data_IF_037949947286
#
_entry.id   IF_037949947286
#
_cell.length_a   1.000
_cell.length_b   1.000
_cell.length_c   1.000
_cell.angle_alpha   90.00
_cell.angle_beta   90.00
_cell.angle_gamma   90.00
#
_symmetry.space_group_name_H-M   'P 1'
#
loop_
_entity.id
_entity.type
_entity.pdbx_description
1 polymer ?
#
# COMPACT_ATOMS: atom_id res chain seq x y z
N UNK A 1 -10.98 27.71 -30.98
CA UNK A 1 -10.21 26.37 -30.14
C UNK A 1 -9.81 25.70 -30.88
N UNK A 2 -8.73 25.61 -30.74
CA UNK A 2 -7.84 24.40 -31.49
C UNK A 2 -7.89 23.40 -30.26
N UNK A 3 -7.83 22.04 -30.90
CA UNK A 3 -7.95 20.84 -29.85
C UNK A 3 -7.04 20.42 -29.51
N UNK A 4 -6.32 19.94 -28.37
CA UNK A 4 -4.68 19.41 -28.27
C UNK A 4 -5.13 18.42 -26.70
N UNK A 5 -4.52 17.56 -27.54
CA UNK A 5 -4.22 15.85 -26.50
C UNK A 5 -3.20 16.22 -25.65
N UNK A 6 -3.24 16.29 -24.15
CA UNK A 6 -2.43 15.98 -23.59
C UNK A 6 -2.18 14.87 -22.37
N UNK A 7 -1.23 14.25 -21.78
CA UNK A 7 -1.28 13.57 -20.42
C UNK A 7 -0.67 14.27 -19.47
N UNK A 8 -1.13 14.04 -18.35
CA UNK A 8 -0.77 14.76 -16.90
C UNK A 8 -0.58 13.44 -16.08
N UNK A 9 0.79 13.46 -15.71
CA UNK A 9 1.19 11.96 -15.02
C UNK A 9 1.78 12.33 -13.56
N UNK A 10 0.94 11.99 -12.78
CA UNK A 10 1.32 12.52 -11.01
C UNK A 10 2.07 11.33 -10.83
N UNK A 11 3.65 11.66 -10.93
CA UNK A 11 4.58 10.42 -9.84
C UNK A 11 4.45 10.70 -8.76
N UNK A 12 4.58 9.30 -8.33
CA UNK A 12 4.15 9.79 -6.36
C UNK A 12 5.68 8.81 -5.96
N UNK A 13 5.67 9.21 -4.64
CA UNK A 13 6.74 8.50 -3.70
C UNK A 13 6.30 8.77 -2.19
N UNK A 14 5.66 7.79 -1.88
CA UNK A 14 5.15 7.62 -0.15
C UNK A 14 4.67 8.54 0.38
N UNK A 15 3.35 8.73 -0.83
CA UNK A 15 2.54 9.36 -0.43
C UNK A 15 2.36 10.82 -0.82
N UNK A 16 3.67 11.45 -0.99
CA UNK A 16 3.86 12.44 -1.74
C UNK A 16 4.14 12.53 -3.14
N UNK A 17 3.54 14.11 -4.16
CA UNK A 17 3.76 13.28 -5.15
C UNK A 17 5.06 14.30 -6.25
N UNK A 18 5.21 14.70 -7.17
CA UNK A 18 6.53 15.50 -8.04
C UNK A 18 5.65 16.68 -8.41
N UNK A 19 5.94 17.59 -8.16
CA UNK A 19 4.89 18.98 -9.17
C UNK A 19 6.24 19.54 -9.63
N UNK A 20 6.26 20.26 -10.56
CA UNK A 20 7.31 20.94 -11.24
C UNK A 20 6.80 22.46 -11.94
N UNK A 21 8.06 23.09 -11.19
CA UNK A 21 7.75 24.33 -11.70
C UNK A 21 7.98 24.41 -13.40
N UNK A 22 7.10 24.68 -13.83
CA UNK A 22 7.04 25.23 -15.19
C UNK A 22 7.95 26.47 -15.88
N UNK A 23 9.24 26.54 -16.40
CA UNK A 23 9.93 27.29 -16.92
C UNK A 23 9.41 28.69 -17.88
N UNK A 24 10.50 30.01 -18.20
CA UNK A 24 9.49 30.67 -18.84
C UNK A 24 10.16 30.02 -20.31
N UNK A 25 10.61 29.04 -20.98
CA UNK A 25 10.96 28.69 -22.19
C UNK A 25 9.50 27.91 -22.69
N UNK A 26 8.39 27.54 -21.86
CA UNK A 26 7.87 26.77 -22.27
C UNK A 26 6.78 27.47 -22.84
N UNK A 27 5.70 26.89 -24.00
CA UNK A 27 4.40 27.59 -24.73
C UNK A 27 3.36 27.33 -24.21
N UNK A 28 3.09 27.37 -22.98
CA UNK A 28 2.21 27.68 -21.92
C UNK A 28 2.39 27.39 -20.56
N UNK A 29 1.39 28.26 -19.82
CA UNK A 29 1.66 28.43 -18.15
C UNK A 29 2.90 28.69 -17.84
N UNK A 30 3.42 29.45 -18.17
CA UNK A 30 5.27 29.54 -17.93
C UNK A 30 4.87 30.18 -16.16
N UNK A 31 5.56 29.44 -15.10
CA UNK A 31 6.07 30.05 -13.93
C UNK A 31 4.92 29.23 -12.78
N UNK A 32 4.05 28.79 -13.73
CA UNK A 32 3.07 27.81 -12.70
C UNK A 32 3.52 26.29 -12.42
N UNK A 33 2.82 26.12 -11.46
CA UNK A 33 3.14 23.90 -11.16
C UNK A 33 2.32 23.18 -11.53
N UNK A 34 3.00 22.31 -12.78
CA UNK A 34 2.09 20.83 -12.69
C UNK A 34 2.74 19.81 -12.30
N UNK A 35 2.07 18.90 -12.62
CA UNK A 35 2.43 17.55 -12.55
C UNK A 35 3.74 17.50 -14.17
N UNK A 36 4.28 16.09 -14.65
CA UNK A 36 4.96 15.60 -15.63
C UNK A 36 3.51 15.77 -16.63
N UNK A 37 3.68 16.73 -17.76
CA UNK A 37 2.47 16.53 -18.43
C UNK A 37 3.38 16.92 -19.95
N UNK A 38 2.96 16.09 -21.08
CA UNK A 38 3.29 16.59 -22.49
C UNK A 38 2.22 16.06 -23.47
N UNK A 39 2.53 16.23 -25.00
CA UNK A 39 1.32 16.36 -26.17
C UNK A 39 1.57 14.81 -26.37
N UNK A 40 0.00 14.27 -26.75
CA UNK A 40 0.35 12.82 -27.52
C UNK A 40 -0.01 12.39 -28.84
N UNK A 41 1.29 12.08 -29.81
CA UNK A 41 1.56 12.18 -30.69
C UNK A 41 1.18 10.74 -31.18
N UNK A 42 1.29 9.93 -30.58
CA UNK A 42 0.62 8.28 -30.78
C UNK A 42 -0.32 7.84 -29.48
N UNK A 43 0.08 7.22 -28.56
CA UNK A 43 -1.35 6.66 -27.99
C UNK A 43 -0.89 7.76 -26.21
N UNK A 44 -1.98 8.02 -25.43
CA UNK A 44 -1.43 8.37 -24.34
C UNK A 44 -0.69 7.69 -23.35
N UNK A 45 -1.03 6.41 -23.36
CA UNK A 45 0.02 5.76 -22.25
C UNK A 45 1.48 5.52 -22.69
N UNK A 46 1.69 5.57 -23.99
CA UNK A 46 3.52 5.91 -24.57
C UNK A 46 4.03 7.11 -24.17
N UNK A 47 3.10 8.27 -24.90
CA UNK A 47 3.39 9.41 -24.05
C UNK A 47 3.37 9.54 -22.64
N UNK A 48 2.61 9.28 -21.88
CA UNK A 48 2.64 9.00 -20.26
C UNK A 48 4.20 8.76 -20.19
N UNK A 49 5.26 7.52 -20.22
CA UNK A 49 6.16 6.76 -20.09
C UNK A 49 7.53 7.87 -20.52
N UNK A 50 7.25 8.71 -22.03
CA UNK A 50 8.05 8.98 -22.55
C UNK A 50 8.30 10.90 -21.58
N UNK A 51 7.34 11.04 -21.68
CA UNK A 51 7.24 12.65 -20.48
C UNK A 51 7.67 12.09 -19.41
N UNK A 52 7.60 11.15 -18.59
CA UNK A 52 8.15 10.61 -17.04
C UNK A 52 9.52 10.69 -17.36
N UNK A 53 10.48 10.02 -18.86
CA UNK A 53 12.02 9.60 -18.82
C UNK A 53 12.18 11.37 -19.28
N UNK A 54 11.48 11.96 -19.84
CA UNK A 54 12.02 12.99 -20.73
C UNK A 54 12.22 14.44 -19.82
N UNK A 55 10.96 14.46 -18.48
CA UNK A 55 11.39 15.37 -17.13
C UNK A 55 11.44 14.92 -16.23
N UNK A 56 12.33 13.56 -16.02
CA UNK A 56 12.38 13.32 -14.44
C UNK A 56 13.86 12.46 -14.64
N UNK A 57 14.31 12.32 -15.87
CA UNK A 57 15.32 11.50 -16.15
C UNK A 57 15.17 9.84 -15.48
N UNK A 58 13.65 9.46 -15.10
CA UNK A 58 13.61 8.25 -15.07
C UNK A 58 13.01 6.84 -15.81
N UNK A 59 13.70 5.51 -16.26
CA UNK A 59 13.19 5.06 -16.79
C UNK A 59 12.54 3.73 -16.56
N UNK A 60 11.80 2.95 -17.29
CA UNK A 60 10.65 2.54 -17.68
C UNK A 60 10.99 1.56 -15.86
N UNK A 61 12.02 0.46 -15.67
CA UNK A 61 12.45 0.16 -14.42
C UNK A 61 12.32 0.44 -13.21
N UNK A 62 12.21 1.72 -13.19
CA UNK A 62 12.33 3.03 -11.97
C UNK A 62 10.92 2.71 -11.77
N UNK A 63 9.74 3.14 -12.49
CA UNK A 63 8.39 3.17 -12.41
C UNK A 63 7.40 2.46 -12.38
N UNK A 64 6.58 2.62 -11.97
CA UNK A 64 5.13 1.40 -11.62
C UNK A 64 4.13 2.24 -12.42
N UNK A 65 3.42 1.94 -13.74
CA UNK A 65 1.83 2.75 -13.01
C UNK A 65 0.90 1.72 -12.58
N UNK A 66 0.27 3.04 -11.64
CA UNK A 66 -0.62 2.49 -10.24
C UNK A 66 -2.35 2.48 -10.89
N UNK A 67 -2.86 3.81 -11.73
CA UNK A 67 -4.17 3.84 -12.38
C UNK A 67 -4.36 4.88 -13.77
N UNK A 68 -5.03 4.63 -14.46
CA UNK A 68 -5.50 5.72 -15.63
C UNK A 68 -6.77 6.43 -15.02
N UNK A 69 -6.94 7.76 -15.31
CA UNK A 69 -8.03 8.09 -14.76
C UNK A 69 -8.77 8.53 -16.79
N UNK A 70 -9.99 8.53 -16.25
CA UNK A 70 -10.54 8.51 -17.46
C UNK A 70 -10.56 10.49 -18.35
N UNK A 71 -10.71 10.82 -19.30
CA UNK A 71 -9.91 11.73 -19.91
C UNK A 71 -11.01 12.55 -20.03
N UNK A 72 -10.64 13.92 -20.35
CA UNK A 72 -11.80 14.98 -19.79
C UNK A 72 -11.31 16.55 -20.61
N UNK A 73 -11.88 17.33 -20.75
CA UNK A 73 -11.96 18.39 -21.65
C UNK A 73 -11.53 19.80 -20.72
N UNK A 74 -10.64 20.50 -20.70
CA UNK A 74 -10.60 21.41 -20.05
C UNK A 74 -10.28 22.82 -21.31
N UNK A 75 -11.42 23.42 -21.52
CA UNK A 75 -11.27 24.63 -22.73
C UNK A 75 -10.51 25.95 -21.39
N UNK A 76 -9.66 26.38 -22.54
CA UNK A 76 -8.81 27.52 -22.65
C UNK A 76 -9.15 28.66 -23.20
N UNK A 77 -10.34 29.83 -22.90
CA UNK A 77 -10.44 30.91 -23.67
C UNK A 77 -9.36 31.93 -23.94
N UNK A 78 -8.34 31.46 -23.25
CA UNK A 78 -7.35 32.95 -23.29
C UNK A 78 -6.35 32.14 -24.43
N UNK A 79 -5.86 30.94 -24.62
CA UNK A 79 -4.78 30.82 -25.59
C UNK A 79 -5.90 30.22 -26.84
N UNK A 80 -7.36 30.31 -26.63
CA UNK A 80 -8.27 29.55 -28.09
C UNK A 80 -7.71 28.25 -27.60
N UNK A 81 -7.57 27.69 -27.01
CA UNK A 81 -7.29 26.15 -27.08
C UNK A 81 -8.45 24.96 -25.96
N UNK A 82 -8.93 23.92 -26.55
CA UNK A 82 -9.34 23.12 -25.85
C UNK A 82 -8.60 21.90 -25.07
N UNK A 83 -8.19 21.26 -24.21
CA UNK A 83 -7.17 20.51 -23.84
C UNK A 83 -7.99 19.30 -23.63
N UNK A 84 -7.87 18.28 -24.36
CA UNK A 84 -8.12 16.89 -24.18
C UNK A 84 -6.86 16.13 -22.70
N UNK A 85 -7.10 16.47 -21.10
CA UNK A 85 -6.68 15.85 -20.66
C UNK A 85 -6.12 14.28 -20.84
N UNK A 86 -5.41 13.73 -20.13
CA UNK A 86 -5.06 11.82 -19.73
C UNK A 86 -4.52 11.91 -18.15
N UNK A 87 -5.17 11.82 -17.41
CA UNK A 87 -4.63 11.93 -16.22
C UNK A 87 -3.93 9.75 -16.21
N UNK A 88 -2.95 10.20 -15.44
CA UNK A 88 -2.14 8.65 -14.70
C UNK A 88 -1.32 9.01 -13.97
N UNK A 89 -1.14 8.23 -12.76
CA UNK A 89 -0.77 7.81 -11.81
C UNK A 89 0.51 6.89 -11.62
N UNK A 90 1.54 7.08 -11.26
CA UNK A 90 2.87 6.17 -11.55
C UNK A 90 3.54 6.28 -9.83
N UNK A 91 3.85 5.25 -9.83
CA UNK A 91 4.45 5.37 -8.32
C UNK A 91 6.45 5.16 -9.09
N UNK A 92 6.94 5.83 -7.80
CA UNK A 92 8.50 5.20 -8.13
C UNK A 92 9.17 5.07 -6.45
N UNK A 93 10.25 4.34 -6.13
CA UNK A 93 10.83 4.41 -5.41
C UNK A 93 12.14 5.40 -4.83
N UNK A 94 12.27 6.22 -5.61
CA UNK A 94 13.19 7.44 -5.59
C UNK A 94 12.33 8.55 -5.72
N UNK A 95 13.24 9.17 -5.20
CA UNK A 95 13.18 11.21 -4.99
C UNK A 95 14.16 11.68 -5.90
N UNK A 96 15.12 10.91 -6.56
CA UNK A 96 16.10 11.51 -7.29
C UNK A 96 15.43 11.62 -8.34
N UNK A 97 15.89 12.75 -9.01
CA UNK A 97 15.43 13.32 -10.52
C UNK A 97 16.25 14.06 -11.16
N UNK A 98 16.18 13.81 -12.68
CA UNK A 98 17.29 14.93 -13.23
C UNK A 98 16.12 15.76 -15.06
N UNK A 99 15.54 16.91 -13.44
CA UNK A 99 15.00 17.27 -14.81
C UNK A 99 15.25 18.12 -16.16
N UNK A 100 14.61 18.55 -17.13
CA UNK A 100 14.87 18.77 -18.32
C UNK A 100 14.82 20.30 -18.11
N UNK A 101 15.01 20.80 -19.12
CA UNK A 101 14.83 22.70 -19.29
C UNK A 101 13.53 23.32 -19.06
N UNK A 102 12.20 22.39 -19.31
CA UNK A 102 11.11 22.96 -19.05
C UNK A 102 11.01 23.20 -17.49
N UNK A 103 11.67 22.86 -16.58
CA UNK A 103 11.50 22.78 -15.61
C UNK A 103 12.19 23.61 -14.33
N UNK A 104 12.00 24.88 -13.83
CA UNK A 104 12.99 25.63 -12.82
C UNK A 104 12.91 25.28 -11.66
N UNK A 105 12.03 24.48 -10.58
CA UNK A 105 11.87 24.00 -9.38
C UNK A 105 10.69 22.88 -9.03
N UNK A 106 11.57 22.14 -8.35
CA UNK A 106 10.91 20.68 -8.39
C UNK A 106 10.56 20.69 -6.71
N UNK A 107 9.49 20.12 -6.61
CA UNK A 107 9.02 19.52 -5.17
C UNK A 107 7.98 18.66 -5.01
N UNK A 108 8.29 17.86 -3.69
CA UNK A 108 7.64 16.45 -3.56
C UNK A 108 7.17 17.18 -2.46
N UNK A 109 5.49 16.99 -2.69
CA UNK A 109 4.86 17.29 -1.84
C UNK A 109 3.29 16.72 -1.60
N UNK A 110 2.55 16.97 -0.48
CA UNK A 110 1.57 16.03 -0.59
C UNK A 110 0.18 16.58 -1.02
N UNK A 111 -0.32 15.62 -1.78
CA UNK A 111 -1.19 16.20 -2.98
C UNK A 111 -2.16 17.48 -2.64
N UNK A 112 -2.77 17.68 -1.87
CA UNK A 112 -3.71 18.71 -1.12
C UNK A 112 -2.35 20.20 -1.46
N UNK A 113 -1.21 20.08 -1.55
CA UNK A 113 -0.98 21.86 -1.84
C UNK A 113 -1.16 21.85 -3.41
N UNK A 114 -1.83 21.33 -3.79
CA UNK A 114 -1.82 21.36 -5.55
C UNK A 114 -3.08 22.73 -5.25
N UNK A 115 -4.00 22.90 -4.07
CA UNK A 115 -4.95 23.65 -3.87
C UNK A 115 -4.44 25.24 -3.51
N UNK A 116 -3.45 24.89 -2.78
CA UNK A 116 -2.68 26.04 -1.88
C UNK A 116 -1.16 26.69 -3.07
N UNK A 117 -0.95 26.55 -4.46
CA UNK A 117 -0.20 26.62 -5.15
C UNK A 117 -1.05 27.45 -6.53
N UNK A 118 -0.07 28.04 -7.37
CA UNK A 118 -0.79 28.52 -8.42
C UNK A 118 -0.17 27.36 -9.09
N UNK A 119 -1.36 26.90 -10.22
CA UNK A 119 -0.84 25.84 -10.87
C UNK A 119 -1.23 25.84 -12.19
N UNK A 120 -1.35 24.76 -13.19
CA UNK A 120 -2.06 24.67 -14.05
C UNK A 120 -3.59 24.41 -14.66
N UNK A 121 -4.21 24.79 -15.41
CA UNK A 121 -5.49 24.99 -15.04
C UNK A 121 -6.12 23.24 -14.76
N UNK A 122 -7.01 23.05 -13.93
CA UNK A 122 -7.19 21.60 -13.63
C UNK A 122 -6.69 20.79 -12.91
N UNK A 123 -5.45 21.11 -12.68
CA UNK A 123 -4.62 20.13 -12.15
C UNK A 123 -5.09 19.03 -10.86
N UNK A 124 -5.87 20.34 -9.87
CA UNK A 124 -6.70 18.91 -8.98
C UNK A 124 -7.44 18.21 -9.74
N UNK A 125 -8.66 18.52 -10.67
CA UNK A 125 -9.26 17.65 -11.53
C UNK A 125 -8.69 16.62 -11.81
N UNK A 126 -7.56 16.62 -12.58
CA UNK A 126 -6.56 15.60 -13.20
C UNK A 126 -6.40 14.71 -11.61
N UNK A 127 -6.00 14.90 -10.64
CA UNK A 127 -5.75 14.03 -9.89
C UNK A 127 -6.90 13.34 -8.81
N UNK A 128 -8.06 14.02 -9.15
CA UNK A 128 -9.46 13.22 -8.50
C UNK A 128 -9.49 12.15 -9.26
N UNK A 129 -9.62 12.04 -10.70
CA UNK A 129 -9.67 11.14 -11.91
C UNK A 129 -8.32 9.88 -11.09
N UNK A 130 -7.16 9.84 -10.33
CA UNK A 130 -6.49 8.61 -10.30
C UNK A 130 -5.90 8.58 -8.58
N UNK A 131 -6.48 9.41 -8.03
CA UNK A 131 -6.42 9.57 -6.58
C UNK A 131 -7.01 7.97 -6.16
N UNK A 132 -7.26 7.35 -4.79
CA UNK A 132 -7.56 6.31 -4.40
C UNK A 132 -8.56 6.86 -3.85
N UNK A 133 -10.03 5.63 -3.98
CA UNK A 133 -11.44 6.03 -3.39
C UNK A 133 -11.99 4.67 -2.26
N UNK A 134 -12.61 5.07 -1.96
CA UNK A 134 -13.19 4.15 -0.96
C UNK A 134 -13.38 2.59 -1.44
N UNK A 135 -14.21 3.16 -2.77
CA UNK A 135 -14.72 1.68 -3.57
C UNK A 135 -13.63 0.98 -3.89
N UNK A 136 -12.43 2.05 -4.51
CA UNK A 136 -11.07 1.74 -5.20
C UNK A 136 -10.06 0.54 -3.90
N UNK A 137 -10.33 1.27 -2.91
CA UNK A 137 -10.08 0.35 -1.52
C UNK A 137 -10.37 -0.94 -0.75
N UNK A 138 -12.15 -1.10 -1.06
CA UNK A 138 -12.79 -2.28 -1.01
C UNK A 138 -12.44 -3.07 -2.16
N UNK A 139 -12.02 -2.92 -3.43
CA UNK A 139 -12.58 -3.98 -4.35
C UNK A 139 -10.69 -4.62 -4.79
N UNK A 140 -9.69 -3.73 -3.77
CA UNK A 140 -8.34 -3.86 -4.27
C UNK A 140 -8.07 -5.72 -3.57
N UNK A 141 -8.16 -6.55 -4.12
CA UNK A 141 -8.17 -7.99 -4.18
C UNK A 141 -6.81 -8.16 -4.99
N UNK A 142 -5.34 -7.32 -4.94
CA UNK A 142 -4.17 -7.58 -5.45
C UNK A 142 -3.25 -6.91 -4.60
N UNK A 143 -3.65 -6.16 -4.00
CA UNK A 143 -2.40 -5.20 -2.74
C UNK A 143 -2.57 -5.79 -1.40
N UNK A 144 -1.16 -6.12 -1.09
CA UNK A 144 -0.78 -6.07 0.31
C UNK A 144 -1.94 -5.56 1.38
N UNK A 145 -2.17 -6.14 2.88
CA UNK A 145 -2.80 -5.45 3.82
C UNK A 145 -2.10 -3.91 4.22
N UNK A 146 -0.74 -3.63 4.21
CA UNK A 146 0.13 -2.30 3.69
C UNK A 146 -0.42 -1.57 2.74
N UNK A 147 -0.45 -1.87 1.29
CA UNK A 147 -0.78 -1.49 0.52
C UNK A 147 -1.92 -0.30 0.62
N UNK A 148 -3.13 -1.65 1.12
CA UNK A 148 -4.56 -1.06 1.21
C UNK A 148 -5.04 0.39 2.23
N UNK A 149 -4.15 -0.20 3.31
CA UNK A 149 -4.19 0.62 4.19
C UNK A 149 -3.77 1.97 4.05
N UNK A 150 -2.43 2.00 3.33
CA UNK A 150 -1.70 3.45 2.81
C UNK A 150 -3.03 3.97 2.35
N UNK A 151 -3.13 3.24 1.24
CA UNK A 151 -4.81 3.98 0.19
C UNK A 151 -5.84 4.64 0.94
N UNK A 152 -6.13 3.79 2.08
CA UNK A 152 -7.33 4.52 2.70
C UNK A 152 -6.87 5.72 3.22
N UNK A 153 -5.51 5.63 3.66
CA UNK A 153 -5.12 6.71 4.50
C UNK A 153 -5.02 8.36 3.35
N UNK A 154 -4.88 8.08 2.04
CA UNK A 154 -4.96 8.53 0.86
C UNK A 154 -6.13 9.14 0.65
N UNK A 155 -6.96 8.21 0.64
CA UNK A 155 -8.80 8.85 0.65
C UNK A 155 -9.16 9.57 1.93
N UNK A 156 -8.69 9.29 3.30
CA UNK A 156 -8.99 10.17 4.32
C UNK A 156 -8.46 11.79 4.22
N UNK A 157 -7.23 11.83 3.68
CA UNK A 157 -6.61 12.64 3.37
C UNK A 157 -7.41 14.05 2.39
N UNK A 158 -7.43 13.46 1.33
CA UNK A 158 -7.83 14.19 -0.41
C UNK A 158 -9.30 14.33 0.34
N UNK A 159 -9.69 13.29 0.75
CA UNK A 159 -11.86 14.01 1.37
C UNK A 159 -11.76 14.96 2.02
N UNK A 160 -10.73 14.80 3.29
CA UNK A 160 -10.28 16.29 4.51
C UNK A 160 -10.42 17.54 3.77
N UNK A 161 -9.71 17.78 2.56
CA UNK A 161 -8.87 18.51 1.65
C UNK A 161 -10.69 18.83 0.76
N UNK A 162 -11.53 18.38 0.67
CA UNK A 162 -12.40 18.63 -0.33
C UNK A 162 -13.54 19.37 0.69
N UNK A 163 -13.67 18.52 1.57
CA UNK A 163 -14.55 19.06 2.98
C UNK A 163 -14.38 20.45 3.36
N UNK A 164 -13.05 20.78 4.12
CA UNK A 164 -12.34 22.22 4.16
C UNK A 164 -12.45 22.96 3.23
N UNK A 165 -12.48 23.14 1.76
CA UNK A 165 -12.65 23.71 0.88
C UNK A 165 -13.89 24.18 0.51
N UNK A 166 -15.21 23.33 1.05
CA UNK A 166 -16.42 23.50 0.39
C UNK A 166 -16.96 24.00 2.27
N UNK A 167 -16.52 23.88 2.73
CA UNK A 167 -17.07 23.95 4.52
C UNK A 167 -17.99 23.19 4.32
N UNK A 168 -17.75 21.64 4.47
CA UNK A 168 -18.70 20.86 4.49
C UNK A 168 -18.51 20.20 5.90
N UNK A 169 -19.50 19.63 6.35
CA UNK A 169 -19.90 18.97 7.67
C UNK A 169 -18.64 18.15 8.04
N UNK A 170 -17.89 18.35 9.23
CA UNK A 170 -16.68 16.66 9.80
C UNK A 170 -18.13 15.36 9.56
N UNK A 171 -19.08 15.45 9.78
CA UNK A 171 -20.18 14.26 9.87
C UNK A 171 -20.03 13.08 8.43
N UNK A 172 -19.24 14.36 7.32
CA UNK A 172 -19.23 13.49 6.34
C UNK A 172 -17.74 12.53 6.66
N UNK A 173 -16.86 13.07 7.26
CA UNK A 173 -15.38 12.85 7.24
C UNK A 173 -15.54 11.31 8.37
N UNK A 174 -16.65 11.48 9.25
CA UNK A 174 -16.93 10.85 10.11
C UNK A 174 -17.39 9.20 9.72
N UNK A 175 -18.43 9.43 8.43
CA UNK A 175 -19.04 8.37 8.10
C UNK A 175 -18.23 7.85 7.23
N UNK A 176 -17.03 8.50 5.79
CA UNK A 176 -16.11 8.25 5.46
C UNK A 176 -15.22 7.35 6.34
N UNK A 177 -15.00 7.74 6.78
CA UNK A 177 -13.86 6.98 8.13
C UNK A 177 -14.57 5.74 8.55
N UNK A 178 -15.85 5.79 9.40
CA UNK A 178 -16.39 4.44 9.40
C UNK A 178 -16.32 3.45 8.31
N UNK A 179 -16.85 3.87 7.07
CA UNK A 179 -16.73 3.03 5.36
C UNK A 179 -15.42 2.49 5.58
N UNK A 180 -14.15 3.30 5.60
CA UNK A 180 -13.13 2.80 5.04
C UNK A 180 -12.31 1.36 6.17
N UNK A 181 -12.94 2.09 7.65
CA UNK A 181 -12.88 0.66 8.34
C UNK A 181 -13.64 -0.50 8.09
N UNK A 182 -14.92 -0.37 7.33
CA UNK A 182 -15.45 -1.81 7.05
C UNK A 182 -15.32 -1.94 5.45
N UNK A 183 -14.55 -1.30 5.00
CA UNK A 183 -13.96 -1.52 3.67
C UNK A 183 -13.36 -2.87 3.14
N UNK A 184 -12.97 -2.95 4.41
CA UNK A 184 -11.57 -4.12 4.46
C UNK A 184 -11.32 -4.92 6.10
N UNK A 185 -12.83 -5.34 6.50
CA UNK A 185 -12.65 -5.72 7.77
C UNK A 185 -11.73 -6.72 8.64
N UNK A 186 -11.33 -7.62 7.36
CA UNK A 186 -10.20 -8.86 7.66
C UNK A 186 -8.82 -8.54 7.79
N UNK A 187 -8.79 -6.94 7.64
CA UNK A 187 -7.04 -6.53 7.38
C UNK A 187 -7.38 -5.82 8.62
N UNK A 188 -6.85 -5.71 9.82
CA UNK A 188 -6.90 -4.98 11.13
C UNK A 188 -6.25 -3.35 10.91
N UNK A 189 -4.97 -3.92 9.81
CA UNK A 189 -4.19 -2.49 9.97
C UNK A 189 -5.16 -1.23 8.98
N UNK A 190 -5.82 -1.81 7.99
CA UNK A 190 -6.85 -0.89 7.90
C UNK A 190 -7.93 0.13 8.98
N UNK A 191 -8.21 -0.42 9.72
CA UNK A 191 -8.72 -0.12 10.62
C UNK A 191 -8.02 0.43 11.78
N UNK A 192 -6.94 -0.14 12.21
CA UNK A 192 -6.12 1.19 13.03
C UNK A 192 -5.59 2.08 12.94
N UNK A 193 -5.10 2.25 11.22
CA UNK A 193 -4.60 3.30 10.61
C UNK A 193 -5.62 4.57 10.64
N UNK A 194 -7.22 4.10 10.09
CA UNK A 194 -7.91 5.20 10.55
C UNK A 194 -8.24 6.04 11.49
N UNK A 195 -8.60 4.61 12.36
CA UNK A 195 -9.05 4.99 13.78
C UNK A 195 -7.71 5.94 14.31
N UNK A 196 -6.36 5.66 14.27
CA UNK A 196 -5.39 6.65 14.35
C UNK A 196 -5.68 7.88 14.30
N UNK A 197 -6.06 8.08 12.93
CA UNK A 197 -6.15 9.54 12.28
C UNK A 197 -7.37 10.12 12.70
N UNK A 198 -7.84 9.54 13.24
CA UNK A 198 -9.84 10.04 13.96
C UNK A 198 -9.67 10.00 15.18
N UNK A 199 -8.93 9.42 15.70
CA UNK A 199 -8.94 10.08 17.17
C UNK A 199 -7.91 11.52 17.43
N UNK A 200 -6.98 10.86 16.81
CA UNK A 200 -5.76 12.29 17.67
C UNK A 200 -6.91 14.12 16.82
N UNK A 201 -7.93 14.08 16.13
CA UNK A 201 -8.74 15.13 15.95
C UNK A 201 -9.65 15.06 16.31
N UNK A 202 -10.37 14.18 17.43
CA UNK A 202 -11.28 14.09 17.52
C UNK A 202 -12.25 14.87 18.59
N UNK A 203 -11.04 15.88 19.40
CA UNK A 203 -12.13 16.89 20.05
C UNK A 203 -11.84 18.27 19.14
N UNK A 204 -11.16 17.91 18.04
CA UNK A 204 -10.77 19.24 17.56
C UNK A 204 -12.31 19.25 16.67
N UNK A 205 -11.81 18.55 15.76
CA UNK A 205 -13.27 18.13 14.52
C UNK A 205 -12.79 19.35 13.63
N UNK A 206 -11.31 19.26 12.57
CA UNK A 206 -11.30 19.96 11.75
C UNK A 206 -11.00 19.30 10.53
N UNK A 207 -11.66 19.31 9.49
CA UNK A 207 -10.87 18.82 7.97
C UNK A 207 -9.51 18.94 7.97
N UNK A 208 -8.78 20.11 7.99
CA UNK A 208 -7.63 20.44 7.70
C UNK A 208 -6.33 19.69 8.76
N UNK A 209 -6.85 19.88 10.16
CA UNK A 209 -6.16 19.16 11.04
C UNK A 209 -6.19 17.65 10.68
N UNK A 210 -7.26 17.38 10.43
CA UNK A 210 -7.28 15.71 9.64
C UNK A 210 -6.68 15.61 8.61
N UNK A 211 -6.22 16.33 7.37
CA UNK A 211 -5.33 16.18 6.05
C UNK A 211 -4.14 15.88 6.33
N UNK A 212 -3.70 16.67 7.64
CA UNK A 212 -2.23 16.70 7.91
C UNK A 212 -2.06 15.35 8.68
N UNK A 213 -2.83 15.23 9.79
CA UNK A 213 -2.79 13.90 10.56
C UNK A 213 -2.56 12.73 9.63
N UNK A 214 -3.78 12.81 8.28
CA UNK A 214 -3.77 11.28 7.71
C UNK A 214 -2.49 11.39 6.49
N UNK A 215 -1.66 12.49 6.63
CA UNK A 215 -0.80 12.54 5.80
C UNK A 215 0.63 12.13 6.86
N UNK A 216 0.26 12.78 8.09
CA UNK A 216 1.80 12.60 8.92
C UNK A 216 1.65 10.64 8.72
N UNK A 217 0.03 9.69 9.36
CA UNK A 217 0.35 8.54 8.96
C UNK A 217 0.47 7.36 7.93
N UNK A 218 0.36 8.20 6.82
CA UNK A 218 1.42 7.89 5.93
C UNK A 218 2.69 7.55 5.84
N UNK A 219 3.38 8.52 6.44
CA UNK A 219 4.63 8.56 6.47
C UNK A 219 4.93 7.51 7.64
N UNK A 220 4.42 7.88 9.19
CA UNK A 220 4.66 6.74 10.09
C UNK A 220 4.22 5.05 9.06
N UNK A 221 3.38 5.37 8.35
CA UNK A 221 3.32 3.86 7.62
C UNK A 221 4.20 3.55 7.14
N UNK A 222 5.18 4.08 5.84
CA UNK A 222 6.06 3.36 5.59
C UNK A 222 7.49 3.07 6.35
N UNK A 223 7.56 4.22 7.30
CA UNK A 223 9.19 3.76 8.58
C UNK A 223 8.42 2.44 9.25
N UNK A 224 7.26 3.08 9.82
CA UNK A 224 7.31 1.35 10.57
C UNK A 224 7.46 -0.13 9.51
N UNK A 225 6.75 -0.25 8.61
CA UNK A 225 7.10 -1.16 7.62
C UNK A 225 8.71 -1.34 6.92
N UNK A 226 9.24 -0.15 7.06
CA UNK A 226 11.13 -0.29 6.69
C UNK A 226 11.87 -1.12 8.65
N UNK A 227 11.29 -0.12 9.10
CA UNK A 227 12.35 -0.26 10.55
C UNK A 227 11.65 -2.08 10.73
N UNK A 228 10.58 -2.76 10.69
CA UNK A 228 9.98 -3.87 10.43
C UNK A 228 10.94 -4.69 9.61
N UNK A 229 11.37 -4.54 8.43
CA UNK A 229 11.93 -4.72 7.73
C UNK A 229 13.34 -4.97 7.61
N UNK A 230 14.07 -4.24 8.43
CA UNK A 230 15.60 -4.04 8.85
C UNK A 230 15.58 -4.70 10.13
N UNK A 231 14.79 -5.26 10.94
CA UNK A 231 15.18 -5.48 12.21
C UNK A 231 14.95 -7.28 11.29
N UNK A 232 13.73 -7.72 10.66
CA UNK A 232 13.62 -8.68 10.15
C UNK A 232 15.21 -9.43 9.27
N UNK A 233 15.56 -8.61 8.68
CA UNK A 233 17.14 -8.68 7.78
C UNK A 233 17.94 -9.03 8.48
N UNK A 234 18.25 -8.54 9.96
CA UNK A 234 19.12 -8.55 10.73
C UNK A 234 18.94 -10.16 11.12
N UNK A 235 17.80 -10.59 11.36
CA UNK A 235 17.29 -11.89 12.15
C UNK A 235 17.85 -13.48 10.81
N UNK A 236 17.92 -12.82 9.80
CA UNK A 236 18.18 -13.65 8.36
C UNK A 236 19.38 -13.61 7.61
N UNK A 237 20.53 -12.51 8.40
CA UNK A 237 21.44 -12.46 7.55
C UNK A 237 22.12 -13.70 8.19
N UNK A 238 22.87 -14.21 6.47
CA UNK A 238 23.67 -15.19 6.63
C UNK A 238 22.61 -17.12 7.00
N UNK A 239 21.53 -16.79 6.62
CA UNK A 239 20.82 -18.25 7.07
C UNK A 239 20.47 -18.69 5.71
N UNK A 240 19.69 -19.79 5.89
CA UNK A 240 18.82 -20.01 4.96
C UNK A 240 17.22 -20.00 5.40
N UNK A 241 16.40 -19.44 4.44
CA UNK A 241 15.04 -18.69 5.22
C UNK A 241 14.24 -19.33 3.98
N UNK A 242 12.87 -19.93 4.90
CA UNK A 242 11.80 -20.16 4.29
C UNK A 242 10.95 -19.16 4.80
N UNK A 243 10.01 -19.47 3.05
CA UNK A 243 8.88 -17.78 3.41
C UNK A 243 8.24 -18.37 2.78
N UNK A 244 7.04 -17.95 2.22
CA UNK A 244 5.68 -18.13 1.35
C UNK A 244 4.84 -16.54 1.00
N UNK A 245 3.94 -16.68 0.48
CA UNK A 245 3.73 -15.29 -0.38
C UNK A 245 4.56 -14.68 -0.71
N UNK A 246 3.58 -13.07 -0.80
CA UNK A 246 4.53 -11.89 -1.11
C UNK A 246 4.34 -10.96 -0.05
N UNK A 247 5.21 -10.84 1.10
CA UNK A 247 4.47 -9.62 2.20
C UNK A 247 5.98 -8.89 1.49
N UNK A 248 5.18 -7.55 1.49
CA UNK A 248 6.27 -6.48 1.64
C UNK A 248 7.52 -6.26 2.16
N UNK A 249 7.14 -6.60 3.34
CA UNK A 249 7.88 -6.66 4.50
C UNK A 249 8.59 -7.53 4.42
N UNK A 250 8.28 -8.59 4.10
CA UNK A 250 9.36 -9.93 4.16
C UNK A 250 10.56 -9.60 3.03
N UNK A 251 10.02 -9.47 1.49
CA UNK A 251 10.72 -9.12 0.61
C UNK A 251 11.16 -8.55 0.57
N UNK A 252 11.35 -7.01 1.51
CA UNK A 252 12.21 -6.13 1.99
C UNK A 252 13.13 -6.20 2.69
N UNK A 253 12.69 -7.37 3.68
CA UNK A 253 14.17 -7.74 4.65
C UNK A 253 14.94 -9.11 3.67
N UNK A 254 14.74 -9.73 2.82
CA UNK A 254 15.08 -10.53 2.26
C UNK A 254 16.12 -9.81 1.15
N UNK A 255 15.57 -8.68 0.81
CA UNK A 255 16.21 -7.36 0.32
C UNK A 255 17.92 -6.79 0.46
N UNK A 256 17.71 -7.04 2.06
CA UNK A 256 18.09 -6.14 2.95
C UNK A 256 19.37 -7.15 3.45
N UNK A 257 19.05 -7.85 3.93
CA UNK A 257 19.75 -8.78 4.61
C UNK A 257 20.56 -10.25 4.31
N UNK A 258 20.11 -10.63 2.69
CA UNK A 258 21.12 -10.71 1.20
C UNK A 258 21.19 -12.54 2.20
N UNK A 259 20.32 -12.94 3.01
CA UNK A 259 20.52 -14.44 3.55
C UNK A 259 21.10 -15.79 2.31
N UNK A 260 21.80 -16.60 3.04
CA UNK A 260 22.42 -17.51 2.28
C UNK A 260 21.53 -17.91 1.34
N UNK A 261 20.49 -18.46 1.19
CA UNK A 261 19.61 -19.06 0.26
C UNK A 261 17.98 -18.85 0.95
N UNK A 262 17.09 -18.73 -0.12
CA UNK A 262 15.64 -18.52 0.41
C UNK A 262 14.88 -19.62 -0.26
N UNK A 263 14.50 -20.40 0.41
CA UNK A 263 13.31 -21.60 0.28
C UNK A 263 12.20 -20.73 0.01
N UNK A 264 10.96 -20.49 -0.99
CA UNK A 264 10.01 -20.25 -1.22
C UNK A 264 8.76 -21.22 -1.88
N UNK A 265 7.89 -20.68 -0.94
CA UNK A 265 6.73 -22.01 -1.52
C UNK A 265 5.58 -21.42 -2.09
N UNK A 266 5.07 -21.91 -3.70
CA UNK A 266 4.58 -21.48 -4.36
C UNK A 266 3.41 -20.41 -3.90
N UNK A 267 2.34 -21.21 -2.73
CA UNK A 267 1.33 -20.09 -2.52
C UNK A 267 0.16 -20.40 -2.96
N UNK A 268 -0.41 -21.49 -3.15
CA UNK A 268 -1.97 -21.27 -4.09
C UNK A 268 -2.96 -20.63 -3.32
N UNK A 269 -3.77 -20.61 -3.61
CA UNK A 269 -4.32 -20.53 -5.07
C UNK A 269 -3.98 -19.61 -6.15
N UNK A 270 -3.26 -17.98 -5.28
CA UNK A 270 -2.58 -16.92 -5.71
C UNK A 270 -1.41 -17.11 -6.81
N UNK A 271 -0.52 -18.09 -6.35
CA UNK A 271 0.69 -18.27 -6.43
C UNK A 271 1.96 -17.04 -6.30
N UNK A 272 1.77 -16.47 -5.25
CA UNK A 272 1.92 -15.28 -5.18
C UNK A 272 3.25 -15.09 -4.55
N UNK A 273 4.26 -16.48 -4.19
CA UNK A 273 5.72 -17.10 -4.06
C UNK A 273 6.40 -17.38 -5.06
N UNK A 274 5.79 -17.42 -6.35
CA UNK A 274 6.03 -17.60 -7.75
C UNK A 274 6.88 -16.58 -7.92
N UNK A 275 5.83 -15.20 -7.67
CA UNK A 275 6.31 -13.79 -7.65
C UNK A 275 7.37 -12.99 -7.34
N UNK A 276 7.48 -13.89 -6.25
CA UNK A 276 8.87 -13.09 -5.23
C UNK A 276 9.81 -14.34 -5.58
N UNK A 277 9.83 -15.34 -5.95
CA UNK A 277 10.92 -15.91 -6.07
C UNK A 277 11.37 -15.48 -7.21
N UNK A 278 11.21 -15.15 -8.21
CA UNK A 278 11.65 -14.65 -9.64
C UNK A 278 12.12 -13.46 -9.78
N UNK A 279 11.42 -12.20 -8.41
CA UNK A 279 11.77 -10.95 -8.64
C UNK A 279 13.49 -10.59 -7.25
N UNK A 280 13.34 -12.25 -6.54
CA UNK A 280 14.59 -12.04 -5.88
C UNK A 280 15.48 -12.43 -6.58
N UNK A 281 15.58 -13.74 -7.51
CA UNK A 281 16.39 -14.40 -8.84
C UNK A 281 16.89 -13.18 -9.16
N UNK A 282 15.77 -12.39 -9.92
CA UNK A 282 16.41 -11.47 -10.96
C UNK A 282 17.39 -10.47 -10.57
N UNK A 283 17.44 -10.75 -9.41
CA UNK A 283 18.32 -9.58 -7.96
C UNK A 283 19.24 -10.19 -7.90
N UNK A 284 19.50 -12.05 -7.97
CA UNK A 284 21.16 -12.44 -8.04
C UNK A 284 20.91 -13.37 -6.37
N UNK A 285 19.95 -13.37 -6.01
CA UNK A 285 19.34 -14.36 -4.87
C UNK A 285 19.95 -15.43 -5.05
N UNK A 286 19.93 -16.26 -4.42
CA UNK A 286 20.02 -17.98 -4.73
C UNK A 286 18.63 -18.77 -3.87
N UNK A 287 17.69 -18.81 -4.89
CA UNK A 287 16.45 -18.88 -4.28
C UNK A 287 16.09 -20.40 -4.83
N UNK A 288 15.31 -21.32 -3.93
CA UNK A 288 14.85 -22.59 -4.63
C UNK A 288 12.83 -22.39 -4.37
N UNK A 289 12.46 -22.26 -5.59
CA UNK A 289 10.82 -22.53 -5.39
C UNK A 289 10.48 -23.70 -5.41
N UNK A 290 9.40 -23.87 -4.04
CA UNK A 290 8.58 -25.24 -3.77
C UNK A 290 7.36 -25.30 -3.60
N UNK A 291 7.01 -26.58 -4.33
CA UNK A 291 5.59 -27.07 -4.33
C UNK A 291 4.84 -26.67 -2.82
N UNK A 292 3.28 -25.98 -2.94
CA UNK A 292 2.84 -26.23 -1.48
C UNK A 292 2.90 -27.55 -0.56
N UNK A 293 2.86 -28.75 -1.42
CA UNK A 293 3.13 -30.24 -0.61
C UNK A 293 4.40 -30.10 -0.12
N UNK A 294 5.44 -29.64 -0.25
CA UNK A 294 6.68 -29.91 -0.28
C UNK A 294 7.03 -28.79 0.80
N UNK A 295 6.31 -28.15 1.49
CA UNK A 295 6.58 -27.04 2.89
C UNK A 295 7.50 -27.87 3.59
N UNK A 296 6.96 -28.98 4.54
CA UNK A 296 7.73 -29.79 5.35
C UNK A 296 9.37 -29.91 4.95
N UNK A 297 9.61 -30.34 4.08
CA UNK A 297 10.71 -30.51 2.80
C UNK A 297 11.57 -28.90 3.39
N UNK A 298 11.18 -28.37 2.68
CA UNK A 298 11.79 -26.81 2.55
C UNK A 298 11.84 -26.09 3.70
N UNK A 299 10.97 -26.45 4.82
CA UNK A 299 11.43 -25.87 5.88
C UNK A 299 12.81 -26.49 6.88
N UNK A 300 12.50 -27.76 6.29
CA UNK A 300 13.87 -28.58 7.14
C UNK A 300 14.97 -28.56 7.28
N UNK A 301 14.95 -28.07 5.86
CA UNK A 301 16.38 -27.46 5.33
C UNK A 301 16.71 -26.05 5.44
N UNK A 302 15.90 -25.30 6.18
CA UNK A 302 16.23 -23.75 6.69
C UNK A 302 16.50 -23.77 8.25
N UNK A 303 16.91 -22.95 8.15
CA UNK A 303 17.77 -22.46 9.68
C UNK A 303 16.70 -21.24 10.37
N UNK A 304 15.91 -20.73 9.40
CA UNK A 304 14.67 -19.99 10.00
C UNK A 304 13.44 -19.29 9.03
N UNK A 305 12.28 -19.67 9.94
CA UNK A 305 10.89 -19.47 8.99
C UNK A 305 10.86 -17.78 9.23
N UNK A 306 10.54 -17.10 7.90
CA UNK A 306 10.25 -15.79 7.80
C UNK A 306 8.97 -15.53 7.15
N UNK A 307 8.05 -15.10 7.68
CA UNK A 307 6.67 -14.96 7.09
C UNK A 307 6.03 -13.56 7.73
N UNK A 308 4.90 -13.12 6.79
CA UNK A 308 4.29 -11.79 7.37
C UNK A 308 3.27 -11.95 8.06
N UNK A 309 2.38 -11.25 8.09
CA UNK A 309 1.00 -11.42 8.65
C UNK A 309 -0.26 -10.35 7.91
N UNK A 310 -1.02 -11.26 8.12
CA UNK A 310 -2.20 -10.23 7.62
C UNK A 310 -2.69 -9.15 9.16
N UNK A 311 -3.03 -9.81 10.02
CA UNK A 311 -3.59 -9.71 10.93
C UNK A 311 -3.00 -10.21 12.25
N UNK A 312 -2.83 -9.94 13.82
CA UNK A 312 -2.15 -10.35 14.72
C UNK A 312 -3.30 -10.16 15.81
N UNK A 313 -3.64 -11.24 16.43
CA UNK A 313 -4.53 -11.15 17.24
C UNK A 313 -4.09 -10.63 18.96
N UNK A 314 -4.94 -9.89 19.76
CA UNK A 314 -4.27 -9.74 21.15
C UNK A 314 -3.65 -10.36 21.77
N UNK A 315 -3.72 -11.97 21.77
CA UNK A 315 -3.31 -13.25 21.86
C UNK A 315 -2.16 -13.67 21.51
N UNK A 316 -1.51 -13.50 20.21
CA UNK A 316 -1.00 -13.20 19.43
C UNK A 316 -0.65 -13.97 18.38
N UNK A 317 -2.40 -14.58 18.15
CA UNK A 317 -1.95 -16.03 17.04
C UNK A 317 -2.34 -14.88 15.77
N UNK A 318 -1.47 -15.32 15.10
CA UNK A 318 -1.63 -14.73 13.58
C UNK A 318 -2.18 -15.40 12.63
N UNK A 319 -2.81 -14.53 11.26
CA UNK A 319 -3.78 -14.97 10.59
C UNK A 319 -2.74 -14.23 9.66
N UNK A 320 -2.48 -15.18 8.28
CA UNK A 320 -2.18 -15.14 7.39
C UNK A 320 -1.75 -15.79 5.72
N UNK A 321 -1.30 -15.92 4.59
CA UNK A 321 -1.68 -16.97 3.51
C UNK A 321 -1.82 -18.50 4.09
N UNK A 322 -2.33 -18.87 3.31
CA UNK A 322 -2.68 -20.42 4.02
C UNK A 322 -1.37 -20.88 3.00
N UNK A 323 -0.99 -22.34 4.35
CA UNK A 323 0.58 -23.32 3.94
C UNK A 323 1.25 -22.39 5.39
N UNK A 324 1.49 -21.14 6.02
CA UNK A 324 1.80 -20.80 6.90
C UNK A 324 1.41 -21.55 8.17
N UNK A 325 0.38 -22.07 8.54
CA UNK A 325 0.35 -23.41 9.34
C UNK A 325 1.34 -24.39 9.12
N UNK A 326 1.09 -24.97 8.00
CA UNK A 326 1.88 -25.97 7.37
C UNK A 326 3.77 -25.91 7.72
N UNK A 327 3.75 -24.59 7.22
CA UNK A 327 5.04 -24.19 7.71
C UNK A 327 5.10 -24.51 9.48
N UNK A 328 4.76 -23.64 9.92
CA UNK A 328 4.69 -23.55 11.59
C UNK A 328 4.56 -24.82 11.79
N UNK A 329 3.87 -25.69 11.88
CA UNK A 329 4.07 -27.59 12.60
C UNK A 329 5.16 -27.58 11.88
N UNK A 330 5.80 -27.22 10.85
CA UNK A 330 7.17 -28.49 10.27
C UNK A 330 8.25 -27.71 11.03
N UNK A 331 8.41 -26.33 11.06
CA UNK A 331 9.09 -25.47 11.94
C UNK A 331 9.21 -26.10 13.34
N UNK A 332 8.34 -26.47 14.06
CA UNK A 332 7.74 -26.85 15.48
C UNK A 332 8.63 -28.34 15.46
N UNK A 333 8.62 -29.24 14.45
CA UNK A 333 8.90 -30.56 14.24
C UNK A 333 10.30 -30.70 14.21
N UNK A 334 10.63 -29.76 13.32
CA UNK A 334 12.09 -29.72 12.94
C UNK A 334 12.57 -28.87 13.78
N UNK A 335 12.87 -28.09 14.97
CA UNK A 335 13.25 -27.12 15.93
C UNK A 335 13.61 -25.47 14.80
N UNK A 336 12.89 -25.38 13.76
CA UNK A 336 13.21 -23.86 12.99
C UNK A 336 12.85 -23.00 13.73
N UNK A 337 13.09 -22.03 14.17
CA UNK A 337 12.43 -20.90 14.60
C UNK A 337 11.44 -19.81 14.03
N UNK A 338 9.66 -19.83 14.31
CA UNK A 338 9.03 -19.51 13.37
C UNK A 338 9.35 -18.17 13.75
N UNK A 339 9.36 -17.47 12.91
CA UNK A 339 9.74 -15.80 12.60
C UNK A 339 8.40 -14.89 12.18
N UNK A 340 7.68 -14.27 12.68
CA UNK A 340 6.03 -13.40 12.14
C UNK A 340 7.04 -11.58 12.09
N UNK A 341 7.18 -10.74 10.78
CA UNK A 341 7.54 -10.13 10.33
C UNK A 341 6.37 -8.99 9.67
N UNK A 342 5.95 -8.15 10.71
CA UNK A 342 4.48 -7.43 10.54
C UNK A 342 4.90 -5.84 11.82
N UNK A 343 4.28 -4.82 10.83
CA UNK A 343 4.25 -3.61 12.02
C UNK A 343 3.19 -3.73 12.61
N UNK A 344 3.68 -2.88 13.80
CA UNK A 344 2.12 -3.02 14.82
C UNK A 344 0.68 -2.46 14.58
N UNK A 345 0.56 -2.09 13.72
CA UNK A 345 -0.92 -1.92 12.95
C UNK A 345 -1.60 -2.69 12.42
N UNK A 346 -0.80 -4.15 12.64
CA UNK A 346 -1.37 -5.70 12.23
C UNK A 346 -1.88 -5.85 13.35
N UNK A 347 -1.73 -5.70 14.56
CA UNK A 347 -2.43 -6.06 15.58
C UNK A 347 -3.76 -5.54 15.47
N UNK A 348 -4.89 -6.42 15.75
CA UNK A 348 -6.09 -6.00 16.06
C UNK A 348 -6.67 -5.94 17.29
N UNK A 349 -7.30 -5.23 17.90
CA UNK A 349 -8.13 -5.01 18.99
C UNK A 349 -9.42 -6.21 19.13
N UNK A 350 -9.54 -6.08 18.31
CA UNK A 350 -11.34 -7.59 18.01
C UNK A 350 -10.76 -8.87 17.41
N UNK A 351 -11.63 -9.20 17.86
CA UNK A 351 -11.29 -11.16 17.20
C UNK A 351 -11.03 -11.14 15.98
N UNK A 352 -9.91 -12.47 15.56
CA UNK A 352 -9.44 -12.66 14.31
C UNK A 352 -10.03 -13.39 13.81
N UNK A 353 -10.87 -13.42 13.14
CA UNK A 353 -11.82 -14.54 11.90
C UNK A 353 -11.05 -15.17 10.83
N UNK A 354 -10.94 -16.10 10.83
CA UNK A 354 -10.13 -16.75 9.24
C UNK A 354 -11.37 -16.32 8.06
N UNK A 355 -10.95 -15.48 7.29
CA UNK A 355 -12.08 -14.92 6.17
C UNK A 355 -12.60 -16.41 5.11
N UNK A 356 -12.80 -17.63 5.31
CA UNK A 356 -13.16 -18.35 4.45
C UNK A 356 -13.78 -18.05 2.93
N UNK A 357 -12.96 -17.49 2.16
CA UNK A 357 -14.13 -16.81 0.96
C UNK A 357 -14.90 -18.00 0.47
N UNK A 358 -16.12 -17.89 0.21
CA UNK A 358 -16.85 -19.04 -0.21
C UNK A 358 -16.77 -19.19 -1.92
N UNK A 359 -16.54 -18.00 -2.65
CA UNK A 359 -16.18 -17.89 -3.88
C UNK A 359 -15.05 -17.90 -4.66
N UNK A 360 -13.37 -18.40 -3.54
CA UNK A 360 -12.32 -18.72 -4.29
C UNK A 360 -12.75 -19.63 -5.64
N UNK A 361 -13.07 -19.31 -6.48
CA UNK A 361 -13.55 -20.07 -8.24
C UNK A 361 -11.67 -20.59 -8.39
N UNK A 362 -11.36 -21.73 -8.21
CA UNK A 362 -10.27 -22.04 -9.09
C UNK A 362 -10.97 -22.80 -10.51
N UNK A 363 -11.09 -21.76 -11.75
CA UNK A 363 -11.78 -22.11 -12.52
C UNK A 363 -11.62 -23.21 -13.30
N UNK A 364 -11.10 -24.05 -13.00
CA UNK A 364 -10.99 -25.43 -13.20
C UNK A 364 -12.27 -26.77 -13.00
N UNK A 365 -12.60 -26.41 -11.43
CA UNK A 365 -13.80 -27.21 -10.98
C UNK A 365 -15.70 -27.05 -11.79
N UNK A 366 -15.07 -26.52 -13.07
CA UNK A 366 -16.46 -25.55 -13.20
C UNK A 366 -17.34 -27.49 -14.97
N UNK A 367 -17.05 -28.33 -14.32
CA UNK A 367 -17.21 -29.64 -14.59
C UNK A 367 -17.70 -30.72 -13.80
N UNK A 368 -17.76 -30.89 -12.54
CA UNK A 368 -18.15 -32.13 -12.00
C UNK A 368 -19.15 -31.68 -10.62
N UNK A 369 -19.92 -32.23 -9.86
CA UNK A 369 -20.69 -32.21 -8.44
C UNK A 369 -19.77 -31.98 -7.27
N UNK A 370 -18.15 -31.96 -7.66
CA UNK A 370 -17.21 -31.58 -5.95
C UNK A 370 -18.08 -30.05 -5.89
N UNK A 371 -17.76 -29.81 -4.26
CA UNK A 371 -17.40 -28.64 -3.51
C UNK A 371 -15.87 -28.83 -3.13
N UNK A 372 -15.50 -27.41 -3.94
CA UNK A 372 -14.12 -27.31 -3.87
C UNK A 372 -14.26 -25.75 -2.55
N UNK A 373 -13.00 -25.82 -1.62
CA UNK A 373 -12.86 -24.93 -0.55
C UNK A 373 -11.58 -24.11 -1.14
N UNK A 374 -11.00 -22.88 -1.46
CA UNK A 374 -9.86 -22.67 -1.11
C UNK A 374 -9.57 -21.15 -0.32
N UNK A 375 -9.28 -21.61 0.34
CA UNK A 375 -9.14 -20.48 1.72
C UNK A 375 -8.05 -20.03 1.59
N UNK A 376 -8.10 -18.43 1.30
CA UNK A 376 -6.92 -17.71 0.75
C UNK A 376 -5.53 -17.25 2.20
N UNK A 377 -6.86 -17.37 3.74
CA UNK A 377 -5.69 -17.29 4.76
C UNK A 377 -5.99 -18.49 5.82
N UNK A 378 -5.34 -18.29 6.59
CA UNK A 378 -5.50 -19.32 7.87
C UNK A 378 -5.49 -18.95 9.02
N UNK A 379 -5.23 -19.19 10.00
CA UNK A 379 -5.07 -19.15 11.47
C UNK A 379 -4.10 -19.76 12.26
N UNK A 380 -3.06 -19.22 12.98
CA UNK A 380 -1.52 -20.28 13.11
C UNK A 380 -1.72 -19.16 14.64
N UNK A 381 -1.86 -20.45 15.64
CA UNK A 381 -1.75 -20.52 16.83
C UNK A 381 -1.00 -19.69 17.54
N UNK A 382 -0.68 -18.65 18.62
CA UNK A 382 0.63 -18.36 19.60
C UNK A 382 1.21 -19.36 19.55
N UNK A 383 1.64 -20.64 20.48
CA UNK A 383 2.27 -21.33 20.67
C UNK A 383 3.48 -21.69 19.55
N UNK A 384 3.03 -21.91 17.94
CA UNK A 384 3.58 -21.93 17.17
C UNK A 384 4.43 -21.23 16.71
N UNK A 385 4.28 -20.14 17.38
CA UNK A 385 5.37 -18.53 17.02
C UNK A 385 6.09 -18.12 17.36
N UNK A 386 7.39 -18.25 17.45
CA UNK A 386 8.60 -17.97 18.39
C UNK A 386 8.67 -16.62 18.64
N UNK A 387 8.64 -15.63 17.29
CA UNK A 387 8.44 -14.09 17.93
C UNK A 387 8.26 -13.36 16.65
N UNK A 388 7.44 -12.18 17.37
CA UNK A 388 6.63 -11.47 16.04
C UNK A 388 7.80 -10.21 16.23
N UNK A 389 8.64 -10.01 15.32
CA UNK A 389 9.49 -8.47 14.86
C UNK A 389 8.65 -7.72 13.99
N UNK A 390 8.87 -6.26 14.57
CA UNK A 390 7.99 -5.18 14.83
C UNK A 390 8.31 -3.50 14.40
N UNK A 391 8.47 -2.47 14.08
CA UNK A 391 9.14 -1.84 14.34
C UNK A 391 9.60 -1.00 15.59
N UNK A 392 8.82 -1.86 16.75
CA UNK A 392 8.95 -1.61 18.27
C UNK A 392 10.15 -2.04 18.69
N UNK A 393 10.84 -3.48 18.01
CA UNK A 393 11.29 -4.55 18.12
C UNK A 393 10.32 -5.55 18.56
N UNK A 394 11.27 -6.73 19.16
CA UNK A 394 10.54 -8.25 19.09
C UNK A 394 9.36 -8.14 19.82
N UNK A 395 8.09 -8.27 20.06
CA UNK A 395 6.66 -7.86 21.14
C UNK A 395 6.94 -10.02 21.77
N UNK A 396 6.53 -9.70 22.80
CA UNK A 396 5.86 -10.95 23.47
C UNK A 396 4.62 -11.00 23.68
N UNK A 397 3.43 -12.16 24.17
CA UNK A 397 2.14 -11.86 24.13
C UNK A 397 1.62 -10.94 24.97
N UNK A 398 1.89 -10.25 25.90
CA UNK A 398 2.01 -9.45 26.82
C UNK A 398 1.96 -7.94 25.89
N UNK A 399 3.13 -7.84 25.37
CA UNK A 399 3.31 -6.38 24.69
C UNK A 399 2.17 -6.24 24.08
N UNK A 400 1.82 -7.46 22.73
CA UNK A 400 1.28 -7.59 21.97
C UNK A 400 -0.74 -7.25 22.56
N UNK A 401 -0.63 -8.11 23.30
CA UNK A 401 -1.92 -7.49 24.37
C UNK A 401 -2.36 -6.03 23.91
N UNK A 402 -1.24 -5.64 25.40
CA UNK A 402 -1.23 -4.06 25.11
C UNK A 402 -1.24 -3.08 24.14
N UNK A 403 -0.74 -3.86 22.74
CA UNK A 403 -0.39 -2.63 21.96
C UNK A 403 -2.24 -2.82 21.19
N UNK A 404 -2.66 -4.01 21.23
CA UNK A 404 -4.26 -4.44 20.68
C UNK A 404 -5.33 -3.31 21.66
N UNK A 405 -5.32 -3.13 22.84
CA UNK A 405 -5.83 -2.59 23.81
C UNK A 405 -5.87 -0.85 23.64
N UNK A 406 -4.50 -0.48 23.32
CA UNK A 406 -4.19 0.75 22.74
C UNK A 406 -5.01 1.15 21.83
N UNK A 407 -5.27 0.43 20.63
CA UNK A 407 -5.68 -0.01 19.23
C UNK A 407 -7.67 -0.17 19.46
N UNK A 408 -8.05 -0.55 20.60
CA UNK A 408 -9.04 -0.45 21.21
C UNK A 408 -9.45 0.72 21.44
N UNK A 409 -8.77 1.50 22.59
CA UNK A 409 -8.58 2.93 22.47
C UNK A 409 -8.82 3.98 21.39
N UNK A 410 -8.15 3.67 21.05
CA UNK A 410 -8.08 4.64 19.17
C UNK A 410 -9.77 4.57 18.99
N UNK A 411 -10.62 3.17 18.85
CA UNK A 411 -11.42 2.97 17.99
C UNK A 411 -12.37 3.88 18.38
N UNK A 412 -12.61 4.28 20.09
CA UNK A 412 -13.49 5.02 20.83
C UNK A 412 -13.93 6.00 20.02
N UNK A 413 -13.25 6.83 18.98
CA UNK A 413 -13.90 7.86 18.36
C UNK A 413 -14.95 7.71 17.74
N UNK A 414 -15.61 6.64 17.15
CA UNK A 414 -17.01 6.14 16.51
C UNK A 414 -17.87 6.39 17.62
N UNK A 415 -17.79 5.80 18.83
CA UNK A 415 -19.20 5.92 19.64
C UNK A 415 -19.79 7.37 19.71
N UNK A 416 -18.24 7.84 20.10
CA UNK A 416 -18.10 9.59 20.51
C UNK A 416 -18.66 10.77 19.37
N UNK A 417 -18.63 10.08 17.55
CA UNK A 417 -18.76 10.76 16.34
C UNK A 417 -20.20 10.22 15.98
N UNK A 418 -20.22 9.40 15.47
CA UNK A 418 -21.04 8.77 14.77
C UNK A 418 -22.20 8.11 15.86
N UNK A 419 -22.67 8.12 17.25
CA UNK A 419 -23.38 7.55 17.47
C UNK A 419 -24.27 6.64 17.55
N UNK A 420 -23.67 5.47 16.47
CA UNK A 420 -24.40 4.26 15.92
C UNK A 420 -23.13 3.05 16.50
N UNK A 421 -24.21 2.15 17.40
CA UNK A 421 -23.55 1.05 17.60
C UNK A 421 -23.79 0.29 16.19
N UNK A 422 -22.63 -0.28 15.30
CA UNK A 422 -23.32 -1.32 14.16
C UNK A 422 -22.43 -2.04 14.45
#
# INVERSE_FOLDING_TARGET
MEERTVVTVFLTHRGDMLLLRRSEEVGSYSGAWGAVAGHVEDTPATAARQEIREETGLESDAVTQINRGEPFEVPDSDLDIRWTVNPFRFKTETRTITPNWETTETAWVSPPKIRERETVPELWTSWERVRPTLESVGADTKGGSATISRRALEVLRDEATLVAAENGGWEKLADLAADLRAAREAMAVVRVRIDRAMAAVSERKRPEALREVAHDGLKRAFHADRDTAERAAEAIEGRTVFTLSRSGTVERALELGLPESVNVALSRPGGEGKTLAKTLAERGQDVTLYEDSSIPRAVETADIVLVGADTIGATGAVVNKVGTRAAALAAERFTVPMTVAAATAKISSGPVETRIDPDSEVADATASPLRTVHPHFERIESELIDRVLTEKGALDGTEIGAVADRHADLGTWISLQIGRAR
#
